data_IF_953440045378
#
_entry.id   IF_953440045378
#
_cell.length_a   1.000
_cell.length_b   1.000
_cell.length_c   1.000
_cell.angle_alpha   90.00
_cell.angle_beta   90.00
_cell.angle_gamma   90.00
#
_symmetry.space_group_name_H-M   'P 1'
#
loop_
_entity.id
_entity.type
_entity.pdbx_description
1 polymer ?
#
# COMPACT_ATOMS: atom_id res chain seq x y z
N UNK A 1 -11.38 -5.88 4.98
CA UNK A 1 -9.67 -5.91 4.82
C UNK A 1 -9.48 -4.34 4.97
N UNK A 2 -7.99 -4.65 5.16
CA UNK A 2 -7.05 -3.17 5.46
C UNK A 2 -6.04 -3.24 4.60
N UNK A 3 -5.75 -2.14 3.77
CA UNK A 3 -4.74 -1.93 2.61
C UNK A 3 -3.59 -2.47 3.54
N UNK A 4 -3.55 -2.10 4.79
CA UNK A 4 -1.61 -2.79 5.88
C UNK A 4 -1.59 -4.45 5.08
N UNK A 5 -2.86 -5.32 4.91
CA UNK A 5 -3.01 -6.54 4.82
C UNK A 5 -2.53 -6.76 3.43
N UNK A 6 -3.26 -6.17 2.70
CA UNK A 6 -2.88 -5.89 1.13
C UNK A 6 -1.60 -6.03 0.81
N UNK A 7 -0.70 -5.25 1.61
CA UNK A 7 0.55 -4.50 1.03
C UNK A 7 1.28 -5.76 1.76
N UNK A 8 0.85 -6.17 2.92
CA UNK A 8 1.93 -7.02 3.99
C UNK A 8 2.15 -8.44 2.68
N UNK A 9 0.62 -8.88 1.67
CA UNK A 9 0.81 -10.20 0.77
C UNK A 9 1.56 -10.31 0.32
N UNK A 10 2.26 -8.72 -0.64
CA UNK A 10 3.16 -8.61 -1.75
C UNK A 10 4.53 -7.92 -1.02
N UNK A 11 4.79 -8.16 0.37
CA UNK A 11 5.67 -7.80 0.88
C UNK A 11 6.46 -6.81 1.40
N UNK A 12 5.62 -5.71 1.87
CA UNK A 12 5.64 -4.88 2.04
C UNK A 12 5.30 -4.52 3.26
N UNK A 13 5.84 -3.74 3.92
CA UNK A 13 5.40 -3.44 5.48
C UNK A 13 4.44 -1.91 5.32
N UNK A 14 3.38 -1.57 5.52
CA UNK A 14 2.74 -0.32 5.54
C UNK A 14 1.87 0.09 6.90
N UNK A 15 1.77 1.47 7.43
CA UNK A 15 1.82 1.84 7.74
C UNK A 15 -0.08 3.07 7.71
N UNK A 16 -0.81 2.63 8.28
CA UNK A 16 -2.07 3.53 7.52
C UNK A 16 -2.61 5.18 8.36
N UNK A 17 -2.80 5.69 8.15
CA UNK A 17 -3.21 7.27 8.45
C UNK A 17 -4.56 7.58 7.97
N UNK A 18 -5.57 6.82 8.75
CA UNK A 18 -6.94 7.39 8.10
C UNK A 18 -7.53 8.69 8.17
N UNK A 19 -6.85 9.37 9.14
CA UNK A 19 -7.24 10.57 9.38
C UNK A 19 -6.26 11.51 8.30
N UNK A 20 -5.32 11.15 8.13
CA UNK A 20 -4.64 11.75 6.88
C UNK A 20 -4.80 11.80 5.83
N UNK A 21 -5.62 10.27 5.51
CA UNK A 21 -5.99 9.79 4.30
C UNK A 21 -4.65 9.23 3.38
N UNK A 22 -3.59 8.76 4.41
CA UNK A 22 -2.08 8.82 3.78
C UNK A 22 -1.48 7.53 4.13
N UNK A 23 -0.97 6.48 3.27
CA UNK A 23 -0.16 5.53 3.92
C UNK A 23 1.47 5.41 3.69
N UNK A 24 1.79 5.08 4.30
CA UNK A 24 3.32 4.97 4.74
C UNK A 24 3.99 3.45 4.46
N UNK A 25 4.51 3.25 3.26
CA UNK A 25 4.78 2.22 2.94
C UNK A 25 6.70 1.75 3.10
N UNK A 26 7.05 1.12 4.02
CA UNK A 26 8.21 0.64 4.02
C UNK A 26 8.45 -0.70 3.07
N UNK A 27 9.50 -0.44 2.30
CA UNK A 27 10.05 -1.58 1.40
C UNK A 27 11.81 -1.19 0.83
N UNK A 28 12.64 -2.48 1.04
CA UNK A 28 13.80 -1.80 0.07
C UNK A 28 13.63 -1.01 -0.90
N UNK A 29 14.93 -0.46 -1.61
CA UNK A 29 14.52 0.38 -2.59
C UNK A 29 14.38 -0.71 -4.29
N UNK A 30 14.98 -1.78 -3.93
CA UNK A 30 14.86 -2.66 -5.18
C UNK A 30 13.69 -3.55 -5.08
N UNK A 31 12.90 -3.41 -4.43
CA UNK A 31 11.64 -4.04 -4.20
C UNK A 31 10.35 -2.91 -4.01
N UNK A 32 10.60 -1.91 -4.31
CA UNK A 32 9.47 -0.96 -4.29
C UNK A 32 9.24 -0.73 -5.86
N UNK A 33 7.68 -1.36 -5.87
CA UNK A 33 7.03 -1.60 -7.84
C UNK A 33 5.51 -0.78 -7.56
N UNK A 34 5.75 0.33 -7.92
CA UNK A 34 4.70 1.00 -8.22
C UNK A 34 3.06 0.50 -8.36
N UNK A 35 3.39 -0.46 -9.76
CA UNK A 35 2.36 -1.23 -10.40
C UNK A 35 1.97 -2.07 -8.58
N UNK A 36 2.65 -2.90 -7.88
CA UNK A 36 2.62 -3.93 -7.12
C UNK A 36 1.35 -2.92 -5.99
N UNK A 37 2.12 -1.91 -5.75
CA UNK A 37 1.44 -0.97 -4.75
C UNK A 37 0.06 -0.73 -4.87
N UNK A 38 -0.39 0.07 -6.28
CA UNK A 38 -1.24 -0.11 -7.00
C UNK A 38 -2.29 -1.23 -7.28
N UNK A 39 -1.74 -2.05 -7.34
CA UNK A 39 -2.92 -3.47 -7.90
C UNK A 39 -2.98 -4.11 -6.11
N UNK A 40 -2.43 -4.02 -4.86
CA UNK A 40 -2.89 -3.92 -3.65
C UNK A 40 -3.81 -2.83 -2.77
N UNK A 41 -3.74 -1.82 -3.84
CA UNK A 41 -4.49 -0.50 -3.12
C UNK A 41 -5.86 -0.75 -3.76
N UNK A 42 -5.73 -1.35 -5.30
CA UNK A 42 -6.91 -1.37 -5.94
C UNK A 42 -7.58 -2.63 -5.47
N UNK A 43 -6.77 -3.74 -4.90
CA UNK A 43 -7.67 -4.55 -4.19
C UNK A 43 -8.29 -4.96 -3.24
N UNK A 44 -7.83 -3.62 -2.78
CA UNK A 44 -8.10 -2.88 -1.07
C UNK A 44 -9.80 -2.14 -1.34
N UNK A 45 -10.08 -2.11 -2.62
CA UNK A 45 -11.05 -1.03 -2.65
C UNK A 45 -10.78 0.69 -2.60
N UNK A 46 -9.63 1.04 -2.44
CA UNK A 46 -9.14 2.41 -2.75
C UNK A 46 -8.10 2.86 -3.99
N UNK A 47 -8.49 3.94 -3.95
CA UNK A 47 -7.32 4.71 -5.27
C UNK A 47 -6.68 5.75 -4.79
N UNK A 48 -5.04 5.64 -5.38
CA UNK A 48 -4.31 6.65 -4.99
C UNK A 48 -4.80 7.91 -5.91
N UNK A 49 -4.70 9.48 -4.89
CA UNK A 49 -4.70 10.34 -5.08
C UNK A 49 -3.32 10.78 -6.36
N UNK A 50 -3.49 11.48 -7.20
CA UNK A 50 -2.67 11.41 -8.14
C UNK A 50 -1.94 12.81 -7.82
#
# INVERSE_FOLDING_TARGET
MLIEGELEDVGMKATCSFAKQIVEVESDEASLNDEKVKAAVERAGYSLAN
#
